data_IF_663554650097
#
_entry.id   IF_663554650097
#
_cell.length_a   1.000
_cell.length_b   1.000
_cell.length_c   1.000
_cell.angle_alpha   90.00
_cell.angle_beta   90.00
_cell.angle_gamma   90.00
#
_symmetry.space_group_name_H-M   'P 1'
#
loop_
_entity.id
_entity.type
_entity.pdbx_description
1 polymer ?
#
# COMPACT_ATOMS: atom_id res chain seq x y z
N UNK A 1 4.79 -10.21 -12.73
CA UNK A 1 3.63 -10.62 -11.71
C UNK A 1 3.77 -11.29 -10.39
N UNK A 2 3.33 -10.97 -9.50
CA UNK A 2 3.54 -11.21 -8.23
C UNK A 2 3.17 -12.64 -8.34
N UNK A 3 3.28 -13.90 -7.33
CA UNK A 3 3.10 -15.36 -7.00
C UNK A 3 2.67 -15.67 -5.78
N UNK A 4 2.72 -14.53 -4.70
CA UNK A 4 2.32 -14.63 -3.80
C UNK A 4 2.72 -13.23 -2.13
N UNK A 5 2.26 -13.31 -1.29
CA UNK A 5 2.45 -11.97 -0.36
C UNK A 5 3.84 -11.29 -0.48
N UNK A 6 4.57 -12.01 -0.06
CA UNK A 6 6.09 -12.60 0.33
C UNK A 6 6.84 -11.47 -1.08
N UNK A 7 5.81 -12.03 -2.40
CA UNK A 7 6.83 -11.84 -3.86
C UNK A 7 6.25 -10.24 -3.78
N UNK A 8 5.01 -9.74 -3.21
CA UNK A 8 4.49 -8.53 -3.47
C UNK A 8 5.07 -7.69 -2.42
N UNK A 9 5.39 -8.15 -1.58
CA UNK A 9 6.22 -7.10 -0.33
C UNK A 9 7.33 -6.81 -0.73
N UNK A 10 7.88 -7.74 -1.49
CA UNK A 10 9.51 -7.78 -2.33
C UNK A 10 9.12 -6.40 -3.61
N UNK A 11 8.53 -6.35 -3.94
CA UNK A 11 8.22 -5.47 -5.43
C UNK A 11 7.64 -4.50 -4.23
N UNK A 12 6.95 -4.09 -3.40
CA UNK A 12 6.65 -3.42 -3.00
C UNK A 12 6.95 -2.51 -2.15
N UNK A 13 8.37 -3.06 -2.01
CA UNK A 13 9.73 -2.30 -1.08
C UNK A 13 10.26 -1.12 -1.90
N UNK A 14 10.16 -1.46 -3.52
CA UNK A 14 10.77 -0.14 -4.25
C UNK A 14 10.29 1.16 -4.04
N UNK A 15 8.65 1.06 -3.67
CA UNK A 15 8.03 1.93 -3.47
C UNK A 15 8.33 3.00 -2.26
N UNK A 16 8.32 2.53 -1.38
CA UNK A 16 8.35 3.05 0.02
C UNK A 16 9.94 3.42 0.70
N UNK A 17 10.01 4.65 1.28
CA UNK A 17 11.23 4.33 2.41
C UNK A 17 11.91 3.11 2.77
N UNK A 18 12.94 3.03 2.68
CA UNK A 18 13.82 1.75 3.30
C UNK A 18 13.55 1.36 4.70
N UNK A 19 12.54 0.03 5.12
CA UNK A 19 12.22 -0.08 6.56
C UNK A 19 13.50 0.29 7.45
N UNK A 20 13.00 0.77 8.77
CA UNK A 20 14.43 1.25 9.51
C UNK A 20 15.47 2.47 9.81
N UNK A 21 14.69 2.87 8.14
CA UNK A 21 15.57 4.02 7.86
C UNK A 21 14.96 5.09 9.37
N UNK A 22 15.76 6.47 9.25
CA UNK A 22 14.94 7.75 9.68
C UNK A 22 14.03 8.23 9.24
N UNK A 23 13.02 8.64 9.95
CA UNK A 23 11.86 8.59 9.31
C UNK A 23 11.07 7.67 8.44
N UNK A 24 11.59 6.37 8.38
CA UNK A 24 11.18 5.80 7.60
C UNK A 24 10.11 4.54 8.35
N UNK A 25 9.41 3.50 7.33
CA UNK A 25 8.29 2.84 7.81
C UNK A 25 9.08 1.69 8.64
N UNK A 26 8.34 1.02 9.92
CA UNK A 26 8.52 -0.14 10.91
C UNK A 26 8.52 -0.83 10.12
N UNK A 27 7.64 -1.49 9.10
CA UNK A 27 7.49 -2.55 8.52
C UNK A 27 6.53 -1.98 7.15
N UNK A 28 6.68 -3.04 6.27
CA UNK A 28 5.71 -2.79 5.08
C UNK A 28 4.59 -4.36 5.30
N UNK A 29 3.34 -4.27 5.07
CA UNK A 29 2.39 -4.85 5.58
C UNK A 29 1.73 -5.21 4.02
N UNK A 30 1.53 -6.15 3.79
CA UNK A 30 0.40 -7.13 2.63
C UNK A 30 -0.91 -7.73 3.02
N UNK A 31 -2.00 -6.81 2.15
CA UNK A 31 -2.90 -7.80 2.73
C UNK A 31 -3.74 -8.36 1.19
N UNK A 32 -3.41 -9.69 0.91
CA UNK A 32 -3.73 -10.06 -0.45
C UNK A 32 -5.20 -10.26 -0.71
N UNK A 33 -5.44 -9.78 -1.69
CA UNK A 33 -7.42 -10.20 -1.95
C UNK A 33 -7.48 -10.82 -4.03
N UNK A 34 -8.67 -10.78 -3.96
CA UNK A 34 -8.70 -11.32 -5.44
C UNK A 34 -7.87 -10.81 -6.30
N UNK A 35 -7.71 -10.01 -6.41
CA UNK A 35 -7.38 -9.09 -7.85
C UNK A 35 -6.20 -8.83 -7.79
N UNK A 36 -5.58 -8.71 -6.44
CA UNK A 36 -4.32 -8.36 -6.22
C UNK A 36 -3.66 -8.32 -4.65
N UNK A 37 -2.93 -7.49 -4.20
CA UNK A 37 -2.26 -6.81 -2.91
C UNK A 37 -2.35 -5.35 -2.73
N UNK A 38 -3.00 -5.06 -2.01
CA UNK A 38 -2.57 -3.92 -0.97
C UNK A 38 -0.78 -4.15 -0.05
N UNK A 39 -0.37 -3.01 -0.84
CA UNK A 39 0.59 -3.15 0.09
C UNK A 39 0.68 -1.16 0.87
N UNK A 40 0.91 -1.39 2.31
CA UNK A 40 1.26 -0.39 3.18
C UNK A 40 2.46 -0.07 3.71
N UNK A 41 2.65 1.14 4.59
CA UNK A 41 3.97 1.57 4.85
C UNK A 41 3.26 1.52 6.35
N UNK A 42 4.05 0.28 7.24
CA UNK A 42 3.51 0.55 8.76
C UNK A 42 4.11 1.61 9.20
N UNK A 43 4.06 2.66 10.29
CA UNK A 43 4.55 3.63 10.46
C UNK A 43 4.62 4.17 11.45
N UNK A 44 5.70 4.21 12.28
CA UNK A 44 5.53 3.87 14.05
C UNK A 44 4.62 4.88 14.75
N UNK A 45 3.84 4.68 15.54
CA UNK A 45 2.69 5.20 16.72
C UNK A 45 3.26 6.72 17.13
N UNK A 46 3.02 7.65 16.72
CA UNK A 46 3.85 8.81 16.96
C UNK A 46 3.87 9.11 18.90
N UNK A 47 4.87 9.15 19.23
CA UNK A 47 5.19 9.10 21.16
C UNK A 47 4.16 9.96 21.55
N UNK A 48 3.73 11.10 20.82
CA UNK A 48 2.70 11.81 21.32
C UNK A 48 1.70 11.65 20.34
N UNK A 49 0.48 11.17 20.82
CA UNK A 49 -1.27 10.87 20.15
C UNK A 49 -1.87 11.86 19.67
N UNK A 50 -1.47 13.45 19.89
CA UNK A 50 -1.95 14.25 19.25
C UNK A 50 -0.85 15.64 18.69
N UNK A 51 0.12 14.80 18.26
CA UNK A 51 1.20 15.41 17.30
C UNK A 51 0.71 15.26 16.62
N UNK A 52 0.94 16.25 15.11
CA UNK A 52 0.54 16.50 13.59
C UNK A 52 1.35 15.37 13.56
N UNK A 53 1.06 14.54 11.90
CA UNK A 53 2.29 13.40 11.57
C UNK A 53 3.04 14.40 10.54
N UNK A 54 4.52 14.17 10.65
CA UNK A 54 5.05 15.30 10.28
C UNK A 54 5.52 15.72 8.73
N UNK A 55 4.82 14.45 7.82
CA UNK A 55 4.21 14.61 6.89
C UNK A 55 2.69 14.20 6.38
N UNK A 56 2.37 14.55 4.82
CA UNK A 56 1.18 14.17 4.89
C UNK A 56 1.11 12.41 4.80
N UNK A 57 -0.05 11.66 5.43
CA UNK A 57 0.05 10.71 5.16
C UNK A 57 -0.16 9.79 3.84
N UNK A 58 0.97 8.69 3.99
CA UNK A 58 1.69 8.52 2.63
C UNK A 58 1.03 7.58 1.66
N UNK A 59 1.01 7.37 0.26
CA UNK A 59 0.15 6.64 -0.39
C UNK A 59 0.53 4.97 0.08
N UNK A 60 -0.58 4.51 -0.29
CA UNK A 60 -0.61 2.84 -0.50
C UNK A 60 -0.82 2.59 -1.79
N UNK A 61 0.07 1.10 -1.79
CA UNK A 61 0.08 1.07 -3.31
C UNK A 61 -0.83 -0.38 -3.61
N UNK A 62 -1.50 -0.98 -4.71
CA UNK A 62 -1.85 -2.14 -4.73
C UNK A 62 -1.43 -2.95 -6.47
N UNK A 63 -0.85 -3.89 -6.11
CA UNK A 63 -0.16 -4.72 -7.17
C UNK A 63 -0.72 -5.54 -7.65
N UNK A 64 -1.34 -5.61 -8.86
CA UNK A 64 -2.31 -6.52 -9.77
C UNK A 64 -1.97 -8.02 -10.12
N UNK A 65 -2.71 -9.02 -9.64
CA UNK A 65 -2.11 -10.33 -9.23
C UNK A 65 -1.72 -10.55 -11.13
N UNK A 66 -3.11 -9.79 -11.91
CA UNK A 66 -3.24 -10.56 -13.74
C UNK A 66 -1.76 -10.45 -14.36
N UNK A 67 -1.23 -9.19 -14.13
CA UNK A 67 0.14 -8.39 -15.01
C UNK A 67 1.00 -8.00 -14.27
N UNK A 68 1.03 -7.26 -12.84
CA UNK A 68 1.76 -7.07 -11.96
C UNK A 68 2.09 -5.13 -11.81
N UNK A 69 0.66 -4.97 -12.54
CA UNK A 69 0.75 -3.31 -12.80
C UNK A 69 0.81 -2.79 -11.37
N UNK A 70 0.96 -1.55 -11.14
CA UNK A 70 1.04 -0.85 -9.66
C UNK A 70 0.58 0.20 -9.60
N UNK A 71 -0.70 0.48 -8.86
CA UNK A 71 -1.49 1.33 -8.80
C UNK A 71 -1.46 2.02 -7.58
N UNK A 72 -1.38 3.42 -7.79
CA UNK A 72 -1.02 4.39 -6.05
C UNK A 72 -2.42 4.65 -6.09
N UNK A 73 -2.89 4.22 -4.47
CA UNK A 73 -4.25 4.66 -3.80
C UNK A 73 -3.87 5.36 -2.37
N UNK A 74 -4.92 5.97 -2.30
CA UNK A 74 -4.89 6.67 -0.98
C UNK A 74 -4.63 5.83 0.53
N UNK A 75 -4.15 6.28 1.65
CA UNK A 75 -3.55 5.64 2.50
C UNK A 75 -4.41 5.60 3.09
N UNK A 76 -5.79 4.92 2.94
CA UNK A 76 -6.96 4.38 3.48
C UNK A 76 -6.70 3.23 4.45
N UNK A 77 -7.48 2.07 5.45
CA UNK A 77 -7.40 0.79 5.78
C UNK A 77 -7.72 -0.12 4.56
N UNK A 78 -7.12 -1.04 4.82
CA UNK A 78 -7.33 -2.13 3.48
C UNK A 78 -8.82 -2.22 2.33
N UNK A 79 -10.03 -2.44 3.62
CA UNK A 79 -10.88 -2.54 2.90
C UNK A 79 -11.81 -1.25 1.63
N UNK A 80 -11.05 -0.22 2.28
CA UNK A 80 -11.58 0.89 1.70
C UNK A 80 -10.72 1.50 0.19
N UNK A 81 -9.60 0.78 0.71
CA UNK A 81 -8.32 1.48 -0.34
C UNK A 81 -8.64 0.38 -1.65
N UNK A 82 -9.13 -1.22 -1.06
CA UNK A 82 -9.41 -2.20 -2.28
C UNK A 82 -10.40 -1.72 -3.27
N UNK A 83 -11.95 -1.26 -2.28
CA UNK A 83 -12.71 -0.97 -3.12
C UNK A 83 -12.85 0.41 -3.85
N UNK A 84 -11.81 1.06 -3.73
CA UNK A 84 -11.47 2.60 -4.74
C UNK A 84 -10.98 1.42 -5.80
N UNK A 85 -9.73 1.00 -5.28
CA UNK A 85 -8.81 0.39 -6.60
C UNK A 85 -9.52 -0.53 -7.50
N UNK A 86 -10.98 -1.24 -7.05
CA UNK A 86 -11.62 -1.78 -7.82
C UNK A 86 -12.82 -1.12 -8.22
N UNK A 87 -12.95 0.64 -8.00
CA UNK A 87 -13.84 1.28 -8.78
C UNK A 87 -13.12 2.01 -9.52
N UNK A 88 -11.84 2.04 -9.40
CA UNK A 88 -10.95 2.98 -10.64
C UNK A 88 -10.70 2.02 -11.86
N UNK A 89 -10.32 0.70 -11.79
CA UNK A 89 -10.34 -0.60 -12.35
C UNK A 89 -11.01 -1.08 -13.39
N UNK A 90 -12.52 -0.61 -12.91
CA UNK A 90 -13.48 -1.36 -13.91
C UNK A 90 -13.19 0.24 -14.71
N UNK A 91 -13.45 -0.71 -16.18
CA UNK A 91 -12.96 0.26 -17.62
C UNK A 91 -14.77 0.60 -17.19
N UNK A 92 -14.54 1.93 -17.62
CA UNK A 92 -15.96 2.73 -17.62
C UNK A 92 -16.68 2.36 -18.61
N UNK A 93 -17.36 1.30 -18.37
CA UNK A 93 -18.42 0.89 -19.45
C UNK A 93 -19.30 2.28 -20.44
N UNK A 94 -19.09 2.05 -21.30
CA UNK A 94 -19.35 3.22 -22.31
C UNK A 94 -20.60 2.90 -22.04
#
# INVERSE_FOLDING_TARGET
MPTSAEHARDIGRAYFPPVGSPDGPVSILVHEFDEGYLVQAGWPAPEDPTALPSSPGGANIVIAKSDGEVTHVPNFPPEPAIALYRRTRRPATP
#
